data_IF_542469010416
#
_entry.id   IF_542469010416
#
_cell.length_a   1.000
_cell.length_b   1.000
_cell.length_c   1.000
_cell.angle_alpha   90.00
_cell.angle_beta   90.00
_cell.angle_gamma   90.00
#
_symmetry.space_group_name_H-M   'P 1'
#
loop_
_entity.id
_entity.type
_entity.pdbx_description
1 polymer ?
#
# COMPACT_ATOMS: atom_id res chain seq x y z
N UNK A 1 -4.93 0.50 -38.63
CA UNK A 1 -5.14 -0.34 -37.82
C UNK A 1 -4.88 0.36 -35.94
N UNK A 2 -5.76 0.72 -35.99
CA UNK A 2 -6.22 2.38 -34.80
C UNK A 2 -6.74 1.46 -32.98
N UNK A 3 -5.58 1.59 -32.42
CA UNK A 3 -6.24 2.24 -30.89
C UNK A 3 -6.87 1.11 -29.90
N UNK A 4 -6.32 0.62 -29.25
CA UNK A 4 -6.79 -0.19 -28.10
C UNK A 4 -5.55 -0.50 -26.92
N UNK A 5 -5.50 0.57 -26.27
CA UNK A 5 -4.75 0.42 -24.86
C UNK A 5 -4.72 1.43 -23.96
N UNK A 6 -5.44 1.89 -22.67
CA UNK A 6 -6.01 2.68 -21.75
C UNK A 6 -6.80 2.37 -20.82
N UNK A 7 -7.02 1.63 -20.52
CA UNK A 7 -8.05 1.61 -19.54
C UNK A 7 -7.61 0.39 -17.94
N UNK A 8 -6.74 -0.23 -18.59
CA UNK A 8 -6.16 -1.46 -17.29
C UNK A 8 -5.08 -0.46 -16.18
N UNK A 9 -4.23 0.96 -16.16
CA UNK A 9 -3.66 1.70 -15.53
C UNK A 9 -4.06 2.38 -14.34
N UNK A 10 -5.59 2.60 -14.11
CA UNK A 10 -6.33 3.12 -13.23
C UNK A 10 -7.03 2.17 -12.91
N UNK A 11 -7.81 1.10 -13.33
CA UNK A 11 -8.61 0.26 -12.55
C UNK A 11 -7.67 0.04 -10.87
N UNK A 12 -6.79 -0.83 -11.69
CA UNK A 12 -5.11 -1.37 -10.15
C UNK A 12 -5.50 -0.33 -9.43
N UNK A 13 -4.66 1.23 -9.32
CA UNK A 13 -4.77 1.82 -8.43
C UNK A 13 -6.24 2.29 -7.81
N UNK A 14 -7.44 2.32 -8.75
CA UNK A 14 -8.31 2.43 -7.98
C UNK A 14 -8.73 1.09 -7.10
N UNK A 15 -8.81 -0.07 -7.24
CA UNK A 15 -8.82 -1.53 -6.49
C UNK A 15 -7.68 -1.53 -5.54
N UNK A 16 -6.49 -1.34 -5.43
CA UNK A 16 -6.04 -0.55 -4.25
C UNK A 16 -6.25 0.06 -2.98
N UNK A 17 -7.34 0.72 -3.44
CA UNK A 17 -7.97 1.69 -2.24
C UNK A 17 -9.15 1.18 -1.01
N UNK A 18 -9.49 0.06 -1.68
CA UNK A 18 -10.34 -0.83 -0.73
C UNK A 18 -9.91 -1.87 -0.08
N UNK A 19 -8.63 -1.87 0.17
CA UNK A 19 -7.56 -2.45 1.08
C UNK A 19 -7.51 -2.00 2.46
N UNK A 20 -7.67 -2.49 4.10
CA UNK A 20 -7.13 -1.58 4.63
C UNK A 20 -5.44 -1.71 4.75
N UNK A 21 -5.36 0.07 4.98
CA UNK A 21 -4.03 0.30 5.40
C UNK A 21 -3.62 0.58 6.46
N UNK A 22 -2.41 -0.13 6.54
CA UNK A 22 -1.93 -0.18 8.03
C UNK A 22 -0.73 0.25 8.23
N UNK A 23 -0.64 1.08 8.82
CA UNK A 23 0.56 1.82 9.05
C UNK A 23 1.71 1.61 10.02
N UNK A 24 2.50 1.20 9.59
CA UNK A 24 3.66 0.63 10.59
C UNK A 24 5.07 1.04 10.68
N UNK A 25 5.51 0.96 11.80
CA UNK A 25 7.15 1.58 12.51
C UNK A 25 8.07 0.92 12.34
N UNK A 26 8.19 -0.39 12.36
CA UNK A 26 8.80 -1.08 11.97
C UNK A 26 8.46 -2.79 11.42
N UNK A 27 9.85 -3.44 11.52
CA UNK A 27 10.32 -4.87 10.78
C UNK A 27 8.66 -5.56 11.56
N UNK A 28 8.60 -5.96 13.39
CA UNK A 28 7.43 -6.56 13.73
C UNK A 28 6.26 -6.26 13.37
N UNK A 29 6.33 -5.17 13.37
CA UNK A 29 4.70 -4.61 13.27
C UNK A 29 4.06 -5.34 11.89
N UNK A 30 4.92 -4.97 11.36
CA UNK A 30 4.54 -5.56 9.21
C UNK A 30 4.62 -7.20 9.59
N UNK A 31 5.55 -7.75 9.67
CA UNK A 31 5.14 -8.57 10.03
C UNK A 31 4.25 -9.84 10.73
N UNK A 32 3.74 -8.70 11.58
CA UNK A 32 3.02 -9.10 12.28
C UNK A 32 1.17 -8.63 11.58
N UNK A 33 1.36 -7.32 11.25
CA UNK A 33 0.08 -7.01 10.35
C UNK A 33 -0.01 -8.37 9.12
N UNK A 34 0.96 -8.63 8.51
CA UNK A 34 0.54 -9.59 6.97
C UNK A 34 0.50 -11.15 7.67
N UNK A 35 1.26 -11.30 8.42
CA UNK A 35 0.56 -12.96 9.02
C UNK A 35 -1.14 -12.99 9.63
N UNK A 36 -1.29 -11.65 10.69
CA UNK A 36 -2.82 -11.83 10.48
C UNK A 36 -3.95 -11.56 9.60
N UNK A 37 -3.06 -10.58 8.34
CA UNK A 37 -3.80 -10.39 7.16
C UNK A 37 -4.16 -11.94 6.37
N UNK A 38 -2.96 -12.60 6.79
CA UNK A 38 -3.29 -13.96 5.86
C UNK A 38 -4.17 -15.29 6.64
N UNK A 39 -3.56 -15.35 7.97
CA UNK A 39 -4.59 -16.16 8.90
C UNK A 39 -6.58 -16.05 8.55
N UNK A 40 -6.37 -14.58 8.46
CA UNK A 40 -8.18 -14.11 8.25
C UNK A 40 -8.59 -13.34 7.11
N UNK A 41 -8.01 -13.99 5.52
CA UNK A 41 -7.95 -13.75 4.76
C UNK A 41 -8.65 -12.15 4.08
N UNK A 42 -7.69 -10.89 4.99
CA UNK A 42 -7.57 -9.97 4.59
C UNK A 42 -6.72 -9.50 3.77
N UNK A 43 -7.45 -8.65 3.11
CA UNK A 43 -6.49 -7.90 2.17
C UNK A 43 -6.13 -5.93 2.44
N UNK A 44 -4.89 -6.46 3.09
CA UNK A 44 -4.07 -5.39 3.81
C UNK A 44 -3.07 -4.56 2.23
N UNK A 45 -2.90 -3.33 3.19
CA UNK A 45 -1.87 -2.48 2.14
C UNK A 45 -0.94 -1.65 3.21
N UNK A 46 0.46 -2.46 3.37
CA UNK A 46 1.43 -2.41 4.18
C UNK A 46 1.51 -0.23 4.15
N UNK A 47 1.77 0.55 4.64
CA UNK A 47 2.01 1.81 4.46
C UNK A 47 2.98 2.25 5.76
N UNK A 48 3.97 3.56 5.27
CA UNK A 48 4.39 4.40 6.22
C UNK A 48 3.71 5.30 7.16
N UNK A 49 3.79 5.76 8.38
CA UNK A 49 3.62 6.85 9.28
C UNK A 49 3.00 8.02 7.98
N UNK A 50 2.77 8.67 8.35
CA UNK A 50 2.51 10.26 7.91
C UNK A 50 4.06 10.81 8.21
N UNK A 51 4.50 11.05 6.81
CA UNK A 51 5.87 12.03 6.42
C UNK A 51 7.08 11.02 7.18
N UNK A 52 6.63 9.84 6.80
CA UNK A 52 7.92 8.79 7.62
C UNK A 52 9.14 8.90 7.08
N UNK A 53 8.80 9.05 5.30
CA UNK A 53 10.01 9.15 4.47
C UNK A 53 10.99 10.35 4.98
N UNK A 54 10.54 11.29 5.27
CA UNK A 54 11.55 12.45 5.67
C UNK A 54 12.54 12.51 7.13
N UNK A 55 11.66 11.52 7.89
CA UNK A 55 12.05 11.46 9.16
C UNK A 55 12.96 9.77 9.28
N UNK A 56 12.99 8.83 8.75
CA UNK A 56 13.26 7.43 8.51
C UNK A 56 14.49 7.09 7.41
N UNK A 57 14.41 7.81 6.37
CA UNK A 57 14.51 8.11 5.10
C UNK A 57 13.99 6.84 3.60
N UNK A 58 14.25 7.73 2.51
CA UNK A 58 13.52 6.01 1.28
C UNK A 58 14.17 4.90 1.86
N UNK A 59 15.34 4.55 2.41
CA UNK A 59 16.19 3.48 2.06
C UNK A 59 15.70 2.41 3.11
N UNK A 60 15.53 3.33 4.44
CA UNK A 60 14.85 2.27 5.47
C UNK A 60 13.66 1.19 4.99
N UNK A 61 12.55 2.13 4.23
CA UNK A 61 11.45 1.14 3.84
C UNK A 61 11.92 0.41 2.95
N UNK A 62 12.95 1.10 1.67
CA UNK A 62 13.02 -0.49 1.10
C UNK A 62 14.14 -1.57 1.95
N UNK A 63 14.59 -1.73 2.83
CA UNK A 63 15.14 -2.70 3.60
C UNK A 63 14.03 -3.38 3.96
N UNK A 64 13.02 -2.50 4.71
CA UNK A 64 11.70 -3.04 5.23
C UNK A 64 11.12 -3.75 4.20
N UNK A 65 10.70 -3.54 3.09
CA UNK A 65 10.22 -4.22 2.01
C UNK A 65 10.85 -5.46 1.67
N UNK A 66 12.20 -5.36 1.90
CA UNK A 66 13.14 -6.66 1.51
C UNK A 66 12.91 -8.22 2.35
N UNK A 67 13.63 -7.56 3.56
CA UNK A 67 12.77 -8.11 4.95
C UNK A 67 11.88 -8.73 5.28
N UNK A 68 10.24 -8.20 4.95
CA UNK A 68 8.79 -8.70 5.07
C UNK A 68 7.98 -9.19 3.81
N UNK A 69 9.24 -9.06 2.88
CA UNK A 69 8.88 -9.67 1.39
C UNK A 69 7.59 -9.04 0.44
N UNK A 70 7.07 -7.87 1.03
CA UNK A 70 5.78 -7.14 0.63
C UNK A 70 5.90 -5.86 0.87
N UNK A 71 5.60 -4.90 -0.01
CA UNK A 71 5.65 -3.72 -0.82
C UNK A 71 5.18 -2.90 0.52
N UNK A 72 5.40 -1.70 0.17
CA UNK A 72 5.32 -1.02 1.24
C UNK A 72 4.93 0.69 0.56
N UNK A 73 3.25 1.09 0.77
CA UNK A 73 3.36 2.78 0.32
C UNK A 73 4.13 3.34 1.12
N UNK A 74 5.42 4.12 0.69
CA UNK A 74 5.95 5.40 1.29
C UNK A 74 5.65 6.53 1.48
N UNK A 75 4.68 7.24 2.41
CA UNK A 75 4.31 8.46 2.79
C UNK A 75 5.61 9.81 2.52
N UNK A 76 5.98 10.03 1.51
CA UNK A 76 6.67 10.92 1.06
C UNK A 76 6.42 12.85 1.39
N UNK A 77 5.24 13.05 1.85
CA UNK A 77 4.75 14.16 1.93
C UNK A 77 4.48 14.92 0.60
N UNK A 78 4.90 16.42 0.35
CA UNK A 78 5.71 17.37 -0.18
C UNK A 78 6.57 17.12 -1.08
N UNK A 79 7.07 16.32 -0.46
CA UNK A 79 8.84 16.48 -1.26
C UNK A 79 8.45 15.94 -2.40
N UNK A 80 9.14 16.57 -3.44
CA UNK A 80 9.20 15.78 -4.52
C UNK A 80 10.80 14.83 -4.72
N UNK A 81 11.99 15.41 -4.12
CA UNK A 81 13.09 14.75 -3.69
C UNK A 81 13.01 13.47 -3.08
N UNK A 82 12.28 13.38 -2.12
CA UNK A 82 11.72 11.92 -1.48
C UNK A 82 11.63 11.11 -2.30
N UNK A 83 10.28 11.32 -3.25
CA UNK A 83 9.95 10.80 -3.86
C UNK A 83 10.53 10.08 -5.26
N UNK A 84 11.35 10.86 -5.96
CA UNK A 84 12.76 10.57 -6.92
C UNK A 84 13.81 9.64 -6.29
N UNK A 85 14.32 10.03 -5.12
CA UNK A 85 15.07 8.92 -4.31
C UNK A 85 14.69 7.40 -4.25
N UNK A 86 13.37 7.14 -3.09
CA UNK A 86 12.68 6.38 -3.52
C UNK A 86 12.67 5.52 -4.83
N UNK A 87 12.16 6.13 -5.66
CA UNK A 87 11.82 5.75 -7.50
C UNK A 87 13.29 5.29 -7.30
N UNK A 88 14.46 5.75 -7.57
CA UNK A 88 16.08 5.47 -7.89
C UNK A 88 16.13 3.83 -7.33
N UNK A 89 15.40 3.88 -5.76
CA UNK A 89 15.86 3.26 -5.03
C UNK A 89 15.04 1.29 -4.96
N UNK A 90 14.19 1.52 -6.54
CA UNK A 90 13.19 0.32 -6.69
C UNK A 90 11.81 1.23 -5.45
N UNK A 91 11.26 2.17 -4.66
CA UNK A 91 9.59 2.50 -4.46
C UNK A 91 9.06 1.95 -5.60
N UNK A 92 7.80 1.51 -5.31
CA UNK A 92 7.11 0.91 -6.48
C UNK A 92 5.91 1.72 -5.66
N UNK A 93 5.47 1.87 -4.42
CA UNK A 93 4.39 2.90 -3.82
C UNK A 93 4.89 3.82 -3.84
N UNK A 94 4.23 4.91 -3.72
CA UNK A 94 5.03 6.47 -3.04
C UNK A 94 3.65 7.12 -3.04
N UNK A 95 3.42 7.80 -2.11
CA UNK A 95 2.49 8.54 -1.66
C UNK A 95 3.21 10.23 -1.65
N UNK A 96 2.54 10.93 -2.44
CA UNK A 96 2.47 12.29 -2.78
C UNK A 96 1.61 13.19 -2.34
N UNK A 97 1.74 14.23 -1.59
CA UNK A 97 0.59 15.18 -1.20
C UNK A 97 0.52 16.47 -1.59
N UNK A 98 1.81 17.06 -2.54
CA UNK A 98 2.51 18.02 -3.13
C UNK A 98 1.38 18.48 -4.53
N UNK A 99 1.55 19.44 -5.16
CA UNK A 99 0.44 20.13 -6.23
C UNK A 99 0.33 19.54 -6.97
N UNK A 100 -0.82 19.15 -7.55
CA UNK A 100 -1.02 18.41 -8.53
C UNK A 100 -0.43 18.64 -10.23
N UNK A 101 0.30 19.67 -10.25
CA UNK A 101 1.04 19.55 -11.88
C UNK A 101 2.32 18.41 -11.30
N UNK A 102 2.98 18.86 -9.96
CA UNK A 102 4.11 18.34 -9.78
C UNK A 102 3.93 16.39 -9.80
N UNK A 103 2.59 16.45 -9.41
CA UNK A 103 2.37 15.08 -8.83
C UNK A 103 2.30 14.32 -10.34
N UNK A 104 1.64 15.47 -11.01
CA UNK A 104 1.56 14.61 -12.58
C UNK A 104 2.63 14.23 -13.55
N UNK A 105 3.74 15.44 -13.32
CA UNK A 105 5.32 14.69 -13.64
C UNK A 105 5.87 13.42 -12.54
N UNK A 106 5.86 13.60 -11.62
CA UNK A 106 6.27 11.85 -10.64
C UNK A 106 5.81 11.38 -11.35
N UNK A 107 4.29 11.47 -11.26
CA UNK A 107 3.23 10.02 -11.69
C UNK A 107 3.93 9.42 -13.12
N UNK A 108 4.43 9.97 -14.10
CA UNK A 108 5.07 9.99 -15.71
C UNK A 108 6.63 9.10 -15.46
N UNK A 109 6.79 9.90 -14.88
CA UNK A 109 8.32 9.60 -14.38
C UNK A 109 8.40 8.02 -13.51
N UNK A 110 7.56 7.49 -12.59
CA UNK A 110 6.98 6.27 -11.82
C UNK A 110 6.44 5.60 -13.05
N UNK A 111 5.64 6.15 -14.12
CA UNK A 111 4.99 5.17 -14.58
C UNK A 111 5.98 4.42 -15.53
N UNK A 112 6.97 5.52 -16.14
CA UNK A 112 8.10 4.23 -16.83
C UNK A 112 9.19 3.56 -15.68
N UNK A 113 9.31 3.31 -14.65
CA UNK A 113 9.75 2.37 -13.66
C UNK A 113 8.48 1.43 -12.98
N UNK A 114 7.79 1.44 -13.79
CA UNK A 114 6.74 -0.16 -13.13
C UNK A 114 6.11 0.53 -11.58
N UNK A 115 5.81 2.07 -11.29
CA UNK A 115 5.76 2.29 -9.76
C UNK A 115 4.77 3.31 -10.04
N UNK A 116 4.12 3.79 -8.48
CA UNK A 116 2.55 4.06 -8.73
C UNK A 116 3.21 5.28 -7.75
N UNK A 117 2.49 6.82 -7.82
CA UNK A 117 2.29 7.56 -6.92
C UNK A 117 1.15 7.78 -6.87
N UNK A 118 1.03 7.79 -5.40
CA UNK A 118 -0.39 7.90 -4.96
C UNK A 118 -0.49 9.47 -4.12
N UNK A 119 -2.05 10.18 -4.56
CA UNK A 119 -1.92 11.22 -4.00
C UNK A 119 -2.77 11.34 -2.27
N UNK A 120 -2.93 9.99 -2.49
CA UNK A 120 -4.37 10.13 -1.06
C UNK A 120 -4.17 8.39 -1.06
N UNK A 121 -4.11 8.07 0.49
CA UNK A 121 -4.40 6.98 1.23
C UNK A 121 -5.95 6.67 1.10
N UNK A 122 -6.59 5.26 1.20
CA UNK A 122 -8.10 4.90 1.47
C UNK A 122 -8.07 5.40 2.61
N UNK A 123 -9.64 5.57 2.55
CA UNK A 123 -10.35 6.00 3.95
C UNK A 123 -10.27 5.01 4.63
N UNK A 124 -9.91 4.06 4.72
CA UNK A 124 -9.65 2.93 5.60
C UNK A 124 -8.50 2.63 5.91
N UNK A 125 -7.44 3.47 7.08
CA UNK A 125 -7.01 3.24 7.99
C UNK A 125 -6.58 2.86 9.38
N UNK A 126 -5.44 2.25 9.42
CA UNK A 126 -5.16 1.61 11.21
C UNK A 126 -3.33 2.39 11.22
N UNK A 127 -3.68 2.96 11.67
CA UNK A 127 -2.34 3.96 12.63
C UNK A 127 -1.60 3.07 13.66
N UNK A 128 -0.66 2.30 13.79
CA UNK A 128 0.01 1.64 14.82
C UNK A 128 0.72 2.80 15.38
N UNK A 129 0.39 2.48 17.10
CA UNK A 129 1.97 3.00 18.07
C UNK A 129 2.88 2.71 17.81
N UNK A 130 4.11 3.38 18.34
CA UNK A 130 5.40 2.32 18.09
C UNK A 130 5.25 1.46 19.45
N UNK A 131 5.62 0.35 18.84
CA UNK A 131 5.62 -1.04 19.78
C UNK A 131 4.15 -1.75 20.34
N UNK A 132 3.04 -0.88 19.58
CA UNK A 132 1.71 -1.49 19.84
C UNK A 132 1.93 -2.82 18.80
N UNK A 133 1.44 -3.99 19.74
CA UNK A 133 0.88 -5.35 18.91
C UNK A 133 -0.13 -5.06 17.89
N UNK A 134 0.39 -5.20 16.49
CA UNK A 134 -0.41 -5.32 15.70
C UNK A 134 -1.54 -5.97 14.93
N UNK A 135 -1.02 -7.02 15.34
CA UNK A 135 -2.17 -8.64 15.71
C UNK A 135 -3.91 -7.85 16.56
N UNK A 136 -3.21 -7.52 17.24
CA UNK A 136 -4.25 -7.03 18.95
C UNK A 136 -4.95 -6.16 18.47
N UNK A 137 -4.24 -5.09 17.54
CA UNK A 137 -5.01 -4.16 16.82
C UNK A 137 -5.67 -4.12 15.76
N UNK A 138 -5.01 -5.09 14.62
CA UNK A 138 -6.12 -5.70 13.74
C UNK A 138 -7.14 -5.97 13.91
N UNK A 139 -7.20 -6.89 15.29
CA UNK A 139 -8.46 -7.74 15.66
C UNK A 139 -9.23 -6.84 16.24
N UNK A 140 -9.01 -6.30 17.22
CA UNK A 140 -10.38 -5.03 17.22
C UNK A 140 -10.73 -4.09 16.41
N UNK A 141 -9.97 -3.77 15.33
CA UNK A 141 -10.69 -3.21 14.03
C UNK A 141 -11.71 -3.52 12.91
N UNK A 142 -11.29 -5.46 13.14
CA UNK A 142 -11.79 -5.97 12.06
C UNK A 142 -12.87 -6.50 12.58
N UNK A 143 -13.08 -7.00 14.39
CA UNK A 143 -14.46 -6.90 15.24
C UNK A 143 -15.48 -6.09 15.77
N UNK A 144 -14.54 -5.29 15.50
CA UNK A 144 -15.92 -3.42 15.45
C UNK A 144 -16.73 -3.88 14.18
N UNK A 145 -16.68 -4.85 13.40
CA UNK A 145 -17.99 -4.98 12.40
C UNK A 145 -17.36 -3.96 11.17
N UNK A 146 -16.54 -3.29 10.64
CA UNK A 146 -15.87 -2.56 9.42
C UNK A 146 -15.63 -3.64 8.70
N UNK A 147 -15.24 -4.95 8.26
CA UNK A 147 -14.71 -5.48 7.52
C UNK A 147 -14.83 -6.88 7.20
N UNK A 148 -16.19 -7.30 6.71
CA UNK A 148 -16.37 -8.16 5.96
C UNK A 148 -15.79 -8.51 4.81
N UNK A 149 -15.17 -10.01 5.14
CA UNK A 149 -13.83 -10.42 4.69
C UNK A 149 -14.74 -10.51 2.78
N UNK A 150 -13.82 -10.09 1.86
CA UNK A 150 -14.39 -10.79 0.55
C UNK A 150 -14.56 -11.81 0.79
N UNK A 151 -16.16 -12.72 0.03
CA UNK A 151 -17.10 -13.46 0.10
C UNK A 151 -15.76 -14.34 -0.87
N UNK A 152 -14.96 -15.68 -0.50
CA UNK A 152 -14.46 -16.55 -1.55
C UNK A 152 -15.21 -16.93 -2.85
N UNK A 153 -14.75 -17.07 -3.97
CA UNK A 153 -14.81 -17.25 -5.33
C UNK A 153 -16.00 -18.52 -4.94
N UNK A 154 -17.06 -18.26 -5.44
CA UNK A 154 -18.05 -19.37 -5.52
C UNK A 154 -17.55 -20.43 -6.55
N UNK A 155 -16.96 -21.35 -6.00
CA UNK A 155 -16.76 -22.76 -6.49
C UNK A 155 -17.76 -22.94 -7.65
N UNK A 156 -18.28 -22.87 -8.66
CA UNK A 156 -19.02 -23.37 -8.99
C UNK A 156 -18.70 -24.96 -9.71
N UNK A 157 -19.19 -25.70 -9.27
CA UNK A 157 -19.03 -26.86 -9.27
C UNK A 157 -19.43 -27.61 -10.87
N UNK A 158 -18.23 -28.27 -11.03
CA UNK A 158 -18.43 -29.03 -12.04
C UNK A 158 -19.60 -30.27 -11.71
N UNK A 159 -20.89 -30.03 -12.96
CA UNK A 159 -21.34 -31.29 -13.24
C UNK A 159 -21.10 -31.79 -14.14
N UNK A 160 -20.58 -32.68 -14.26
CA UNK A 160 -20.55 -34.56 -15.43
C UNK A 160 -21.97 -34.52 -15.68
N UNK A 161 -22.77 -34.70 -16.49
CA UNK A 161 -23.31 -36.02 -17.04
C UNK A 161 -23.02 -35.74 -18.78
#
# INVERSE_FOLDING_TARGET
MAGRQGAAGHQGARAALRKLAVAVHDRDQAAAALAFAREHGLAILLTSPPGAAARAGVLYFRALEELVRAPVLVDCGADAGLVLAGLRMGLRQLLFTGPPPLRRRLREIAGAQDALVHARLGPRRLLLEPGEDAARRLRFHTAGGYLAPPLPPSSQGGGRV
#
